data_IF_310878104270
#
_entry.id   IF_310878104270
#
_cell.length_a   1.000
_cell.length_b   1.000
_cell.length_c   1.000
_cell.angle_alpha   90.00
_cell.angle_beta   90.00
_cell.angle_gamma   90.00
#
_symmetry.space_group_name_H-M   'P 1'
#
loop_
_entity.id
_entity.type
_entity.pdbx_description
1 polymer ?
#
# COMPACT_ATOMS: atom_id res chain seq x y z
N UNK A 1 22.08 -4.77 -16.40
CA UNK A 1 21.69 -6.44 -16.40
C UNK A 1 20.77 -6.33 -17.53
N UNK A 2 21.30 -7.83 -17.91
CA UNK A 2 20.68 -8.71 -19.28
C UNK A 2 19.68 -8.88 -19.25
N UNK A 3 18.41 -8.75 -19.58
CA UNK A 3 16.91 -9.00 -19.55
C UNK A 3 16.94 -10.33 -19.96
N UNK A 4 16.29 -11.43 -19.36
CA UNK A 4 16.38 -12.74 -19.50
C UNK A 4 15.34 -12.65 -20.58
N UNK A 5 15.97 -12.83 -22.16
CA UNK A 5 14.74 -12.84 -23.29
C UNK A 5 14.27 -14.42 -22.96
N UNK A 6 14.12 -15.88 -22.35
CA UNK A 6 13.62 -17.02 -22.65
C UNK A 6 12.06 -16.72 -22.47
N UNK A 7 11.10 -17.34 -23.20
CA UNK A 7 9.94 -17.30 -23.45
C UNK A 7 9.53 -17.80 -22.07
N UNK A 8 8.50 -17.63 -21.36
CA UNK A 8 7.87 -17.77 -20.16
C UNK A 8 7.00 -18.97 -20.93
N UNK A 9 7.13 -20.45 -19.52
CA UNK A 9 6.27 -21.54 -19.92
C UNK A 9 5.09 -21.05 -18.57
N UNK A 10 3.98 -22.29 -18.42
CA UNK A 10 3.15 -22.49 -18.01
C UNK A 10 3.37 -22.98 -16.17
N UNK A 11 4.76 -23.39 -16.22
CA UNK A 11 4.94 -23.71 -14.80
C UNK A 11 5.54 -22.21 -14.25
N UNK A 12 6.10 -21.35 -14.86
CA UNK A 12 7.13 -20.20 -14.19
C UNK A 12 5.53 -18.93 -13.80
N UNK A 13 5.09 -19.66 -15.01
CA UNK A 13 3.65 -18.03 -14.75
C UNK A 13 2.91 -18.41 -13.40
N UNK A 14 2.83 -20.25 -13.37
CA UNK A 14 2.05 -20.28 -11.74
C UNK A 14 2.52 -20.33 -10.61
N UNK A 15 4.02 -20.20 -10.87
CA UNK A 15 4.85 -19.77 -9.77
C UNK A 15 4.93 -18.19 -9.21
N UNK A 16 5.33 -17.53 -10.19
CA UNK A 16 5.06 -16.24 -10.56
C UNK A 16 3.44 -15.75 -10.00
N UNK A 17 2.66 -16.20 -10.05
CA UNK A 17 1.09 -15.85 -9.46
C UNK A 17 1.49 -16.28 -8.10
N UNK A 18 1.50 -17.60 -7.67
CA UNK A 18 1.40 -17.89 -6.24
C UNK A 18 2.38 -16.95 -5.21
N UNK A 19 3.38 -16.74 -5.91
CA UNK A 19 4.43 -15.44 -4.39
C UNK A 19 3.20 -14.12 -5.09
N UNK A 20 2.98 -13.59 -6.07
CA UNK A 20 2.10 -12.61 -6.01
C UNK A 20 0.80 -12.48 -4.81
N UNK A 21 0.27 -13.82 -5.37
CA UNK A 21 -0.69 -14.30 -4.20
C UNK A 21 -0.33 -14.13 -2.35
N UNK A 22 0.90 -14.41 -2.25
CA UNK A 22 1.50 -14.70 -0.80
C UNK A 22 2.04 -13.07 -0.80
N UNK A 23 2.37 -12.41 -1.52
CA UNK A 23 2.72 -10.80 -1.14
C UNK A 23 1.49 -10.12 -1.17
N UNK A 24 0.41 -10.31 -2.05
CA UNK A 24 -0.91 -9.46 -1.77
C UNK A 24 -1.78 -9.57 -0.43
N UNK A 25 -1.53 -11.25 -0.15
CA UNK A 25 -1.83 -11.31 1.56
C UNK A 25 -0.98 -10.33 2.52
N UNK A 26 0.16 -10.66 2.22
CA UNK A 26 1.02 -10.14 3.33
C UNK A 26 0.83 -7.93 3.53
N UNK A 27 0.47 -7.73 2.37
CA UNK A 27 -0.10 -6.59 1.95
C UNK A 27 -1.49 -6.03 2.48
N UNK A 28 -2.41 -6.80 2.49
CA UNK A 28 -3.44 -6.76 3.59
C UNK A 28 -3.13 -5.82 4.11
N UNK A 29 -2.47 -7.19 5.43
CA UNK A 29 -1.97 -6.96 6.81
C UNK A 29 -1.28 -5.80 6.99
N UNK A 30 -0.61 -5.63 6.27
CA UNK A 30 0.35 -3.99 6.18
C UNK A 30 -0.83 -2.72 5.82
N UNK A 31 -1.84 -3.07 5.30
CA UNK A 31 -2.17 -1.95 4.93
C UNK A 31 -3.21 -1.92 6.00
N UNK A 32 -3.86 -2.64 6.77
CA UNK A 32 -4.26 -2.86 7.82
C UNK A 32 -3.64 -2.17 9.18
N UNK A 33 -2.35 -2.68 9.30
CA UNK A 33 -1.66 -2.04 10.34
C UNK A 33 -1.35 -0.48 10.27
N UNK A 34 -0.67 -0.24 9.29
CA UNK A 34 -0.38 0.93 8.29
C UNK A 34 -1.90 2.15 8.68
N UNK A 35 -2.95 1.68 8.88
CA UNK A 35 -4.21 2.28 8.91
C UNK A 35 -4.44 2.10 9.94
N UNK A 36 -4.66 1.64 11.00
CA UNK A 36 -4.48 1.46 12.87
C UNK A 36 -3.72 2.54 13.36
N UNK A 37 -2.60 2.60 12.75
CA UNK A 37 -0.95 3.44 12.85
C UNK A 37 -1.46 4.99 12.65
N UNK A 38 -2.29 5.12 11.46
CA UNK A 38 -2.85 6.37 11.12
C UNK A 38 -3.57 7.34 12.22
N UNK A 39 -4.69 6.31 12.25
CA UNK A 39 -5.62 6.41 13.00
C UNK A 39 -5.49 6.46 14.60
N UNK A 40 -4.30 5.81 15.21
CA UNK A 40 -4.02 6.53 16.38
C UNK A 40 -3.54 7.39 16.70
N UNK A 41 -2.25 8.05 15.46
CA UNK A 41 -1.80 9.07 15.50
C UNK A 41 -2.59 10.49 15.71
N UNK A 42 -3.82 10.09 14.57
CA UNK A 42 -4.74 11.09 14.25
C UNK A 42 -5.39 11.50 15.37
N UNK A 43 -5.86 10.58 16.43
CA UNK A 43 -6.53 10.60 17.80
C UNK A 43 -5.70 11.21 18.48
N UNK A 44 -4.30 11.14 18.33
CA UNK A 44 -3.26 11.80 19.71
C UNK A 44 -3.34 13.28 18.62
N UNK A 45 -3.29 13.54 17.90
CA UNK A 45 -3.15 14.92 16.99
C UNK A 45 -4.41 15.62 17.81
N UNK A 46 -5.57 15.21 17.01
CA UNK A 46 -6.50 15.85 17.56
C UNK A 46 -6.73 15.99 19.54
N UNK A 47 -6.41 15.19 20.69
CA UNK A 47 -6.15 15.41 21.79
C UNK A 47 -5.33 16.52 21.90
N UNK A 48 -3.90 16.07 21.50
CA UNK A 48 -3.42 17.35 21.65
C UNK A 48 -3.29 18.82 21.16
N UNK A 49 -3.93 18.94 20.39
CA UNK A 49 -4.47 20.22 20.11
C UNK A 49 -5.65 20.64 20.55
N UNK A 50 -6.67 19.91 20.86
CA UNK A 50 -7.37 20.32 22.28
C UNK A 50 -7.34 20.72 23.31
N UNK A 51 -6.11 19.65 23.98
CA UNK A 51 -5.44 20.29 25.08
C UNK A 51 -4.55 21.92 24.92
N UNK A 52 -3.63 21.49 23.94
CA UNK A 52 -2.86 22.83 24.07
C UNK A 52 -3.71 24.11 24.02
N UNK A 53 -4.95 24.16 23.13
CA UNK A 53 -6.08 24.95 23.05
C UNK A 53 -6.63 25.68 24.48
N UNK A 54 -7.05 24.49 25.03
CA UNK A 54 -7.72 24.69 26.19
C UNK A 54 -6.75 25.30 27.07
N UNK A 55 -5.49 25.34 27.02
CA UNK A 55 -4.26 25.43 28.11
C UNK A 55 -3.56 27.00 27.41
N UNK A 56 -3.92 27.57 26.26
CA UNK A 56 -3.99 28.48 25.73
C UNK A 56 -4.45 30.12 26.19
N UNK A 57 -3.91 31.27 26.32
CA UNK A 57 -4.35 32.20 26.80
C UNK A 57 -4.21 33.07 25.49
N UNK A 58 -5.48 34.36 25.55
CA UNK A 58 -5.32 35.31 25.02
C UNK A 58 -6.59 35.03 23.88
N UNK A 59 -6.78 35.85 22.78
CA UNK A 59 -7.84 35.40 21.55
C UNK A 59 -8.25 34.46 21.24
N UNK A 60 -9.29 33.91 20.82
CA UNK A 60 -9.67 32.68 19.96
C UNK A 60 -8.55 32.48 19.05
N UNK A 61 -8.21 33.43 18.02
CA UNK A 61 -6.68 33.73 17.26
C UNK A 61 -5.65 32.98 17.52
N UNK A 62 -5.61 34.07 18.78
CA UNK A 62 -3.88 33.29 19.40
C UNK A 62 -3.60 32.14 20.40
N UNK A 63 -5.12 31.67 20.51
CA UNK A 63 -4.99 30.39 21.21
C UNK A 63 -4.85 29.15 20.04
N UNK A 64 -5.50 29.72 18.81
CA UNK A 64 -5.65 28.47 17.52
C UNK A 64 -3.83 28.42 17.35
N UNK A 65 -3.49 29.95 17.42
CA UNK A 65 -1.87 29.62 16.53
C UNK A 65 -1.31 28.80 17.62
N UNK A 66 -1.22 29.28 18.84
CA UNK A 66 0.00 28.45 20.14
C UNK A 66 -0.39 27.24 19.72
N UNK A 67 -1.57 26.59 19.78
CA UNK A 67 -2.36 25.46 19.75
C UNK A 67 -1.13 24.45 18.56
N UNK A 68 -1.82 25.07 17.62
CA UNK A 68 -1.03 24.52 16.21
C UNK A 68 0.46 24.42 16.09
N UNK A 69 1.23 25.99 17.09
CA UNK A 69 2.88 25.66 17.48
C UNK A 69 3.43 24.66 17.80
N UNK A 70 2.52 24.37 19.20
CA UNK A 70 2.66 23.32 20.15
C UNK A 70 2.24 21.75 19.80
N UNK A 71 1.72 21.56 18.50
CA UNK A 71 1.11 20.71 18.06
C UNK A 71 1.80 19.77 16.77
N UNK A 72 3.01 20.55 16.46
CA UNK A 72 3.44 20.61 15.09
C UNK A 72 4.09 18.73 15.09
N UNK A 73 4.85 18.50 16.12
CA UNK A 73 4.81 17.27 16.19
C UNK A 73 3.98 16.49 16.55
N UNK A 74 3.08 16.51 17.00
CA UNK A 74 2.14 15.40 16.35
C UNK A 74 1.29 15.21 15.66
N UNK A 75 1.02 16.49 14.43
CA UNK A 75 0.89 16.53 13.37
C UNK A 75 1.66 16.08 12.48
N UNK A 76 2.78 16.35 12.11
CA UNK A 76 4.18 15.66 11.73
C UNK A 76 4.06 13.92 11.76
N UNK A 77 3.94 13.28 13.14
CA UNK A 77 3.22 12.14 13.39
C UNK A 77 2.48 11.67 12.52
N UNK A 78 1.12 12.40 12.50
CA UNK A 78 0.17 11.95 11.71
C UNK A 78 0.52 11.86 10.31
N UNK A 79 0.79 12.84 10.05
CA UNK A 79 1.17 12.86 8.60
C UNK A 79 2.14 12.26 8.02
N UNK A 80 3.14 11.57 8.68
CA UNK A 80 3.72 10.37 8.11
C UNK A 80 2.88 8.88 8.12
N UNK A 81 2.37 9.44 9.45
CA UNK A 81 1.39 7.50 9.22
C UNK A 81 0.28 7.73 8.10
N UNK A 82 -0.04 8.63 7.97
CA UNK A 82 -0.93 9.03 6.64
C UNK A 82 -0.35 8.43 5.44
N UNK A 83 0.95 9.17 4.96
CA UNK A 83 1.81 8.81 4.05
C UNK A 83 2.28 7.56 3.80
N UNK A 84 2.51 6.92 4.91
CA UNK A 84 2.80 5.29 4.98
C UNK A 84 1.51 4.42 4.48
N UNK A 85 1.00 5.04 5.64
CA UNK A 85 -0.66 3.94 4.60
C UNK A 85 -0.88 4.34 3.31
N UNK A 86 -1.07 5.14 3.07
CA UNK A 86 -1.25 5.79 1.40
C UNK A 86 -0.14 4.81 0.06
N UNK A 87 0.97 4.89 1.03
CA UNK A 87 2.33 4.18 0.37
C UNK A 87 1.69 2.43 0.14
N UNK A 88 1.32 2.04 1.18
CA UNK A 88 1.25 0.42 1.27
C UNK A 88 -0.07 0.30 0.72
N UNK A 89 -1.12 0.71 0.38
CA UNK A 89 -2.63 0.68 0.04
C UNK A 89 -2.43 1.19 -1.78
N UNK A 90 -1.65 2.00 -2.39
CA UNK A 90 -1.02 1.82 -3.57
C UNK A 90 -0.18 0.87 -4.06
N UNK A 91 0.60 0.24 -3.04
CA UNK A 91 1.19 -1.22 -3.26
C UNK A 91 0.78 -2.14 -3.74
N UNK A 92 -0.60 -2.52 -2.43
CA UNK A 92 -1.47 -3.43 -2.76
C UNK A 92 -2.09 -3.61 -3.71
N UNK A 93 -2.99 -2.03 -4.70
CA UNK A 93 -3.52 -2.14 -5.83
C UNK A 93 -2.35 -2.65 -6.89
N UNK A 94 -1.19 -2.07 -6.85
CA UNK A 94 -0.16 -2.57 -7.86
C UNK A 94 0.45 -3.79 -7.88
N UNK A 95 0.18 -4.48 -6.95
CA UNK A 95 0.31 -6.31 -6.73
C UNK A 95 -1.02 -7.01 -7.54
N UNK A 96 -2.11 -6.45 -6.81
CA UNK A 96 -3.24 -6.46 -7.93
C UNK A 96 -3.33 -6.75 -8.97
N UNK A 97 -2.58 -5.56 -9.90
CA UNK A 97 -2.62 -5.36 -11.00
C UNK A 97 -1.87 -6.02 -12.20
N UNK A 98 -0.64 -6.26 -11.30
CA UNK A 98 0.41 -7.28 -11.76
C UNK A 98 -0.50 -8.67 -11.48
N UNK A 99 -0.92 -9.28 -10.83
CA UNK A 99 -1.83 -10.82 -10.73
C UNK A 99 -2.53 -11.19 -12.03
N UNK A 100 -3.42 -9.83 -12.28
CA UNK A 100 -4.14 -9.90 -13.24
C UNK A 100 -3.61 -9.56 -14.54
N UNK A 101 -2.60 -9.19 -14.72
CA UNK A 101 -1.83 -8.95 -15.83
C UNK A 101 -1.09 -10.51 -15.85
N UNK A 102 -0.49 -11.34 -15.04
CA UNK A 102 -0.01 -12.74 -14.88
C UNK A 102 -0.85 -13.23 -14.73
N UNK A 103 -2.26 -13.48 -14.28
CA UNK A 103 -3.51 -14.69 -14.95
C UNK A 103 -3.42 -14.37 -16.52
N UNK A 104 -3.65 -13.05 -16.83
CA UNK A 104 -4.03 -13.08 -18.62
C UNK A 104 -2.74 -13.73 -19.55
N UNK A 105 -1.56 -13.59 -19.00
CA UNK A 105 -0.66 -14.09 -19.78
C UNK A 105 -0.54 -15.37 -19.35
N UNK A 106 -1.39 -15.79 -18.59
CA UNK A 106 -1.12 -17.31 -17.93
C UNK A 106 -1.81 -18.09 -19.07
N UNK A 107 -2.97 -17.55 -19.25
CA UNK A 107 -4.05 -17.93 -20.31
C UNK A 107 -3.61 -17.70 -21.51
N UNK A 108 -2.87 -17.38 -22.08
CA UNK A 108 -2.30 -16.61 -23.38
C UNK A 108 -1.31 -17.70 -23.20
N UNK A 109 -0.35 -18.16 -22.81
CA UNK A 109 0.94 -19.39 -22.37
C UNK A 109 -0.01 -20.48 -23.10
N UNK A 110 -0.56 -20.66 -21.49
CA UNK A 110 -1.65 -22.20 -21.65
C UNK A 110 -2.10 -22.61 -23.04
N UNK A 111 -2.70 -21.54 -23.29
CA UNK A 111 -3.39 -21.46 -25.38
C UNK A 111 -1.99 -21.71 -26.23
N UNK A 112 -1.08 -21.35 -26.06
CA UNK A 112 -0.17 -21.31 -27.06
C UNK A 112 0.65 -22.79 -26.82
N UNK A 113 0.80 -23.04 -25.57
CA UNK A 113 0.95 -24.84 -25.30
C UNK A 113 0.20 -25.98 -26.10
N UNK A 114 -0.90 -25.31 -25.97
CA UNK A 114 -2.00 -26.56 -26.17
C UNK A 114 -1.99 -26.23 -27.56
N UNK A 115 -2.15 -25.41 -28.73
CA UNK A 115 -1.96 -25.06 -30.03
C UNK A 115 -0.74 -26.06 -30.74
N UNK A 116 0.42 -25.83 -29.68
CA UNK A 116 1.62 -26.21 -30.61
C UNK A 116 1.39 -28.29 -30.54
N UNK A 117 1.12 -28.54 -29.30
CA UNK A 117 0.83 -29.94 -29.28
C UNK A 117 -0.25 -30.19 -30.28
N UNK A 118 -1.46 -29.30 -29.99
CA UNK A 118 -2.03 -30.10 -31.57
C UNK A 118 -1.27 -30.44 -32.75
N UNK A 119 -0.78 -29.01 -33.33
CA UNK A 119 0.16 -28.98 -34.37
C UNK A 119 1.30 -30.47 -34.17
N UNK A 120 1.49 -30.81 -33.34
CA UNK A 120 2.69 -32.10 -33.56
C UNK A 120 1.97 -33.45 -34.28
N UNK A 121 0.42 -33.61 -33.75
CA UNK A 121 0.08 -34.94 -34.66
C UNK A 121 -0.38 -35.30 -35.47
#
# INVERSE_FOLDING_TARGET
MAQDNTPLNPVQVEEHIRELVNRIAKGIQVCSKRYAEFLDADRAFDREYAQAYLAAEGSIKDKEQKARLETMPAREERDIADAAYRHADRLSKALDSELRAFQSLGASVRQMYANAGRGES
#
